data_IF_710105176730
#
_entry.id   IF_710105176730
#
_cell.length_a   1.000
_cell.length_b   1.000
_cell.length_c   1.000
_cell.angle_alpha   90.00
_cell.angle_beta   90.00
_cell.angle_gamma   90.00
#
_symmetry.space_group_name_H-M   'P 1'
#
loop_
_entity.id
_entity.type
_entity.pdbx_description
1 polymer ?
#
# COMPACT_ATOMS: atom_id res chain seq x y z
N UNK A 1 -27.02 28.20 36.28
CA UNK A 1 -25.97 28.03 35.33
C UNK A 1 -25.52 26.70 35.31
N UNK A 2 -25.69 26.14 34.20
CA UNK A 2 -24.61 25.37 33.34
C UNK A 2 -24.75 24.95 32.50
N UNK A 3 -23.43 25.10 31.93
CA UNK A 3 -23.35 25.14 30.75
C UNK A 3 -22.86 23.52 29.80
N UNK A 4 -24.49 23.32 28.70
CA UNK A 4 -24.56 22.43 27.96
C UNK A 4 -23.16 22.65 26.55
N UNK A 5 -22.00 21.74 26.32
CA UNK A 5 -20.94 21.84 25.78
C UNK A 5 -21.36 20.99 24.67
N UNK A 6 -21.88 21.46 23.33
CA UNK A 6 -22.51 21.14 22.41
C UNK A 6 -21.28 20.33 21.84
N UNK A 7 -20.68 19.28 21.90
CA UNK A 7 -19.99 17.94 21.11
C UNK A 7 -20.12 18.05 19.35
N UNK A 8 -20.29 19.05 18.60
CA UNK A 8 -20.65 19.20 17.05
C UNK A 8 -19.94 18.05 16.27
N UNK A 9 -20.49 16.65 16.91
CA UNK A 9 -19.90 14.98 15.73
C UNK A 9 -19.96 15.87 14.59
N UNK A 10 -18.96 15.99 14.03
CA UNK A 10 -18.55 16.12 12.34
C UNK A 10 -18.89 14.69 11.58
N UNK A 11 -20.31 14.43 10.68
CA UNK A 11 -20.76 13.47 10.19
C UNK A 11 -19.72 13.54 9.44
N UNK A 12 -18.85 11.72 9.93
CA UNK A 12 -17.58 11.34 8.44
C UNK A 12 -18.70 10.96 7.17
N UNK A 13 -18.87 11.62 6.24
CA UNK A 13 -19.65 11.65 5.35
C UNK A 13 -18.69 10.35 4.47
N UNK A 14 -18.97 9.31 4.20
CA UNK A 14 -18.63 8.32 3.28
C UNK A 14 -18.99 8.58 1.91
N UNK A 15 -18.50 8.92 1.22
CA UNK A 15 -18.54 9.33 -0.20
C UNK A 15 -18.12 8.10 -1.29
N UNK A 16 -19.44 7.50 -2.09
CA UNK A 16 -18.59 6.24 -2.77
C UNK A 16 -18.60 7.24 -4.48
N UNK A 17 -17.69 7.19 -5.38
CA UNK A 17 -17.53 7.30 -6.34
C UNK A 17 -17.37 6.75 -7.37
N UNK A 18 -17.90 7.27 -8.03
CA UNK A 18 -17.39 5.83 -9.93
C UNK A 18 -16.64 6.77 -10.66
N UNK A 19 -15.99 5.84 -10.95
CA UNK A 19 -14.47 6.03 -11.79
C UNK A 19 -14.80 4.99 -13.15
N UNK A 20 -15.22 5.91 -14.21
CA UNK A 20 -14.93 5.45 -15.82
C UNK A 20 -13.64 5.67 -16.08
N UNK A 21 -13.05 4.57 -16.68
CA UNK A 21 -11.74 3.92 -17.26
C UNK A 21 -11.65 2.62 -18.30
N UNK A 22 -11.24 3.18 -19.30
CA UNK A 22 -10.75 1.97 -20.45
C UNK A 22 -12.11 1.83 -20.83
N UNK A 23 -13.27 2.33 -20.48
CA UNK A 23 -14.74 1.81 -20.89
C UNK A 23 -15.23 1.29 -19.84
N UNK A 24 -14.55 0.35 -18.53
CA UNK A 24 -15.26 0.09 -17.33
C UNK A 24 -15.23 1.32 -16.32
N UNK A 25 -16.51 0.87 -15.26
CA UNK A 25 -16.62 1.61 -14.29
C UNK A 25 -16.29 1.08 -12.95
N UNK A 26 -15.42 1.73 -12.13
CA UNK A 26 -14.91 1.26 -11.01
C UNK A 26 -15.60 1.98 -9.74
N UNK A 27 -15.93 1.26 -8.83
CA UNK A 27 -16.23 2.11 -7.78
C UNK A 27 -15.48 2.39 -6.65
N UNK A 28 -15.52 3.48 -5.93
CA UNK A 28 -14.50 3.89 -5.08
C UNK A 28 -14.96 4.24 -3.84
N UNK A 29 -14.39 3.94 -2.60
CA UNK A 29 -14.89 4.60 -1.47
C UNK A 29 -14.57 5.81 -0.45
N UNK A 30 -14.57 6.84 -0.19
CA UNK A 30 -13.00 7.53 0.62
C UNK A 30 -14.37 9.06 0.95
N UNK A 31 -13.63 9.29 2.22
CA UNK A 31 -13.93 10.24 3.31
C UNK A 31 -13.92 11.61 2.95
N UNK A 32 -14.89 12.82 2.97
CA UNK A 32 -14.69 13.79 2.84
C UNK A 32 -13.17 14.46 3.59
N UNK A 33 -12.38 13.93 3.99
CA UNK A 33 -11.01 14.07 4.91
C UNK A 33 -10.27 13.74 4.49
N UNK A 34 -10.94 12.81 3.46
CA UNK A 34 -9.14 12.38 2.58
C UNK A 34 -8.51 13.66 1.56
N UNK A 35 -7.84 13.68 0.98
CA UNK A 35 -6.82 14.10 -0.15
C UNK A 35 -7.23 13.79 -1.23
N UNK A 36 -7.54 14.55 -2.67
CA UNK A 36 -7.14 14.13 -4.08
C UNK A 36 -6.13 13.39 -3.82
N UNK A 37 -4.84 13.40 -3.57
CA UNK A 37 -4.18 12.69 -3.43
C UNK A 37 -4.06 11.17 -2.66
N UNK A 38 -5.20 10.74 -2.28
CA UNK A 38 -5.30 9.60 -1.39
C UNK A 38 -6.94 8.86 -2.59
N UNK A 39 -7.73 9.88 -2.98
CA UNK A 39 -8.96 9.48 -3.90
C UNK A 39 -7.87 8.86 -4.92
N UNK A 40 -6.90 9.61 -5.75
CA UNK A 40 -5.94 8.83 -6.54
C UNK A 40 -4.91 7.75 -6.49
N UNK A 41 -4.74 7.64 -5.09
CA UNK A 41 -4.34 6.31 -4.35
C UNK A 41 -5.23 5.34 -4.42
N UNK A 42 -6.78 5.13 -4.02
CA UNK A 42 -7.43 4.42 -4.45
C UNK A 42 -7.97 3.88 -5.73
N UNK A 43 -7.91 4.71 -6.61
CA UNK A 43 -8.14 4.83 -7.86
C UNK A 43 -6.85 3.61 -8.80
N UNK A 44 -5.56 4.53 -7.88
CA UNK A 44 -4.74 2.89 -8.56
C UNK A 44 -5.05 1.62 -8.18
N UNK A 45 -5.41 1.75 -6.90
CA UNK A 45 -5.35 -0.11 -5.87
C UNK A 45 -6.51 -0.75 -7.30
N UNK A 46 -7.49 0.02 -7.40
CA UNK A 46 -8.91 -0.82 -8.50
C UNK A 46 -8.29 -0.69 -10.23
N UNK A 47 -7.39 -0.31 -10.54
CA UNK A 47 -6.91 0.55 -11.93
C UNK A 47 -5.32 -0.17 -12.85
N UNK A 48 -4.86 -0.22 -11.49
CA UNK A 48 -3.50 -0.43 -11.55
C UNK A 48 -2.46 0.83 -12.41
N UNK A 49 -3.23 2.01 -12.75
CA UNK A 49 -2.54 3.98 -13.07
C UNK A 49 -1.86 4.05 -12.05
N UNK A 50 -0.80 4.53 -12.00
CA UNK A 50 -0.22 5.24 -11.21
C UNK A 50 -0.90 7.01 -10.70
N UNK A 51 -0.96 7.45 -9.79
CA UNK A 51 -1.61 8.69 -9.16
C UNK A 51 -0.66 9.50 -10.38
N UNK A 52 0.77 9.62 -10.25
CA UNK A 52 1.12 10.68 -11.55
C UNK A 52 0.22 10.58 -12.47
N UNK A 53 0.08 9.18 -13.39
CA UNK A 53 -1.06 9.31 -14.59
C UNK A 53 -2.49 9.47 -14.30
N UNK A 54 -2.56 9.56 -13.48
CA UNK A 54 -4.22 9.86 -13.66
C UNK A 54 -4.41 11.58 -13.50
N UNK A 55 -5.41 12.00 -14.59
CA UNK A 55 -6.13 12.57 -15.12
C UNK A 55 -7.76 12.62 -14.57
N UNK A 56 -8.01 12.81 -13.61
CA UNK A 56 -9.31 13.10 -13.55
C UNK A 56 -9.69 14.09 -14.00
N UNK A 57 -11.01 13.84 -14.73
CA UNK A 57 -11.89 14.92 -15.40
C UNK A 57 -13.32 14.84 -14.66
N UNK A 58 -13.98 15.79 -14.18
CA UNK A 58 -15.10 16.33 -13.80
C UNK A 58 -15.73 17.63 -13.94
N UNK A 59 -16.60 18.12 -15.13
CA UNK A 59 -16.92 19.52 -15.62
C UNK A 59 -17.10 20.15 -14.46
N UNK A 60 -17.49 20.19 -13.15
CA UNK A 60 -17.56 21.02 -12.49
C UNK A 60 -16.46 21.68 -11.39
N UNK A 61 -15.09 20.90 -11.47
CA UNK A 61 -14.00 21.08 -10.57
C UNK A 61 -12.53 20.66 -11.72
N UNK A 62 -12.92 20.63 -12.60
CA UNK A 62 -11.45 19.78 -13.50
C UNK A 62 -10.34 20.50 -13.02
N UNK A 63 -10.33 21.62 -12.51
CA UNK A 63 -8.67 22.27 -12.54
C UNK A 63 -8.20 21.89 -10.92
N UNK A 64 -9.40 21.93 -10.15
CA UNK A 64 -8.85 21.85 -7.86
C UNK A 64 -8.30 20.22 -7.87
N UNK A 65 -8.82 19.20 -9.27
CA UNK A 65 -8.89 18.00 -9.28
C UNK A 65 -7.07 17.25 -9.18
N UNK A 66 -6.37 18.44 -9.65
CA UNK A 66 -4.91 18.36 -10.16
C UNK A 66 -3.99 18.82 -8.47
N UNK A 67 -4.82 19.35 -7.84
CA UNK A 67 -3.83 19.70 -6.16
C UNK A 67 -3.77 18.65 -5.33
N UNK A 68 -3.20 17.87 -5.02
CA UNK A 68 -3.09 16.43 -4.36
C UNK A 68 -3.34 16.67 -2.62
N UNK A 69 -3.11 17.77 -2.91
CA UNK A 69 -3.04 18.57 -1.05
C UNK A 69 -4.94 18.86 -0.44
N UNK A 70 -5.60 18.87 -1.98
CA UNK A 70 -6.86 19.15 -1.16
C UNK A 70 -7.96 18.21 -0.28
N UNK A 71 -8.76 18.67 0.47
CA UNK A 71 -9.65 17.92 0.86
C UNK A 71 -10.86 17.56 -0.11
N UNK A 72 -11.18 16.35 -0.07
CA UNK A 72 -12.57 15.78 -1.02
C UNK A 72 -14.25 16.91 -0.57
N UNK A 73 -14.27 17.00 0.92
CA UNK A 73 -15.12 17.68 1.69
C UNK A 73 -14.65 19.53 0.89
N UNK A 74 -14.18 19.53 0.27
CA UNK A 74 -13.66 20.91 -0.11
C UNK A 74 -14.35 21.41 -1.74
N UNK A 75 -14.57 20.09 -2.51
CA UNK A 75 -15.29 20.13 -3.78
C UNK A 75 -16.75 19.42 -3.80
N UNK A 76 -17.43 20.03 -4.49
CA UNK A 76 -18.74 19.46 -4.95
C UNK A 76 -19.24 18.07 -5.31
N UNK A 77 -18.68 17.18 -4.55
CA UNK A 77 -18.46 15.77 -5.04
C UNK A 77 -19.93 15.17 -3.84
N UNK A 78 -20.86 14.72 -5.02
CA UNK A 78 -22.22 14.47 -4.71
C UNK A 78 -21.64 12.38 -4.31
N UNK A 79 -22.34 11.79 -3.30
CA UNK A 79 -22.41 10.59 -3.40
C UNK A 79 -22.76 9.86 -4.69
N UNK A 80 -22.02 8.68 -5.05
CA UNK A 80 -22.36 7.93 -6.33
C UNK A 80 -22.06 8.56 -7.66
N UNK A 81 -21.09 9.80 -7.58
CA UNK A 81 -20.53 10.57 -8.69
C UNK A 81 -19.93 9.80 -9.50
N UNK A 82 -20.52 10.59 -11.05
CA UNK A 82 -19.58 9.25 -12.00
C UNK A 82 -18.64 10.42 -12.65
N UNK A 83 -17.33 10.38 -12.86
CA UNK A 83 -16.35 10.98 -13.38
C UNK A 83 -15.21 10.02 -14.04
N UNK A 84 -14.79 10.56 -15.12
CA UNK A 84 -13.93 10.08 -16.11
C UNK A 84 -12.66 10.25 -15.67
N UNK A 85 -11.79 9.54 -15.78
CA UNK A 85 -10.19 8.92 -15.37
C UNK A 85 -9.43 8.97 -16.38
N UNK A 86 -8.15 9.27 -17.47
CA UNK A 86 -7.60 9.44 -18.25
C UNK A 86 -6.34 9.07 -17.70
N UNK A 87 -5.55 7.65 -17.90
CA UNK A 87 -4.39 7.10 -17.19
C UNK A 87 -4.08 5.92 -18.65
N UNK A 88 -3.49 5.59 -18.46
CA UNK A 88 -2.68 4.26 -18.50
C UNK A 88 -1.38 3.81 -17.27
N UNK A 89 -1.99 2.56 -17.52
CA UNK A 89 -1.34 1.33 -16.95
C UNK A 89 0.45 0.87 -16.93
N UNK A 90 1.65 0.84 -16.09
CA UNK A 90 2.29 0.45 -16.46
C UNK A 90 3.15 -0.23 -17.56
N UNK A 91 1.98 -1.22 -17.72
CA UNK A 91 2.35 -2.30 -18.45
C UNK A 91 2.20 -2.12 -20.13
N UNK A 92 0.69 -1.11 -20.44
CA UNK A 92 1.01 -0.38 -21.49
C UNK A 92 2.15 0.53 -21.95
N UNK A 93 3.12 0.88 -21.27
CA UNK A 93 4.18 1.60 -21.81
C UNK A 93 5.35 0.10 -22.16
N UNK A 94 5.75 0.03 -22.96
CA UNK A 94 6.80 -0.23 -24.09
C UNK A 94 7.91 0.80 -23.50
N UNK A 95 8.21 0.90 -22.86
CA UNK A 95 9.72 1.98 -21.90
C UNK A 95 10.61 1.42 -20.87
N UNK A 96 11.99 1.02 -21.34
CA UNK A 96 12.80 0.28 -20.88
C UNK A 96 13.28 1.01 -19.62
N UNK A 97 12.62 1.92 -18.74
CA UNK A 97 13.07 2.55 -17.77
C UNK A 97 12.95 1.80 -16.06
N UNK A 98 14.50 1.14 -16.05
CA UNK A 98 14.71 0.98 -14.50
C UNK A 98 14.26 1.73 -13.32
N UNK A 99 13.39 2.65 -13.80
CA UNK A 99 13.47 3.35 -12.29
C UNK A 99 11.96 2.75 -11.32
N UNK A 100 12.80 1.84 -10.66
CA UNK A 100 12.03 1.71 -9.32
C UNK A 100 12.48 2.94 -8.38
N UNK A 101 11.46 2.93 -7.73
CA UNK A 101 11.83 4.32 -6.35
C UNK A 101 12.81 4.59 -5.75
N UNK A 102 13.81 5.90 -6.16
CA UNK A 102 14.87 5.72 -5.21
C UNK A 102 15.06 5.35 -3.92
N UNK A 103 16.15 4.49 -3.62
CA UNK A 103 15.94 3.92 -2.22
C UNK A 103 16.77 4.78 -1.52
N UNK A 104 15.65 5.31 -0.42
CA UNK A 104 15.44 6.05 0.16
C UNK A 104 15.84 5.62 1.76
N UNK A 105 17.30 6.28 1.96
CA UNK A 105 18.15 5.67 3.38
C UNK A 105 17.30 6.39 4.74
N UNK A 106 16.10 5.54 5.37
CA UNK A 106 15.49 5.95 6.15
C UNK A 106 15.84 6.06 7.71
N UNK A 107 17.09 5.78 8.10
CA UNK A 107 17.72 6.35 9.25
C UNK A 107 18.47 7.35 9.41
N UNK A 108 18.34 8.04 8.46
CA UNK A 108 18.49 9.99 8.10
C UNK A 108 17.09 10.74 8.76
N UNK A 109 16.19 10.23 9.35
CA UNK A 109 15.23 11.18 10.12
C UNK A 109 15.30 11.85 11.12
N UNK A 110 15.78 13.03 10.97
CA UNK A 110 16.17 13.94 12.44
C UNK A 110 15.05 14.00 13.68
N UNK A 111 15.77 13.72 14.81
CA UNK A 111 15.46 13.40 15.84
C UNK A 111 14.54 14.45 17.00
N UNK A 112 13.91 15.09 15.70
CA UNK A 112 13.03 16.19 16.61
C UNK A 112 11.31 15.70 16.87
N UNK A 113 10.91 15.68 17.54
CA UNK A 113 9.54 15.81 17.95
C UNK A 113 8.28 14.30 17.85
N UNK A 114 8.94 13.24 19.14
CA UNK A 114 8.25 12.49 19.26
C UNK A 114 6.81 12.33 19.28
N UNK A 115 6.01 13.79 19.48
CA UNK A 115 4.45 13.60 19.42
C UNK A 115 3.83 13.44 18.12
N UNK A 116 4.23 13.87 17.15
CA UNK A 116 4.09 14.28 16.13
C UNK A 116 3.03 13.86 14.49
N UNK A 117 3.03 12.54 14.57
CA UNK A 117 1.87 11.55 13.44
C UNK A 117 0.69 10.50 14.43
N UNK A 118 1.38 9.79 14.54
CA UNK A 118 0.92 8.69 15.60
C UNK A 118 -0.81 9.27 16.25
N UNK A 119 -0.50 10.45 16.70
CA UNK A 119 -1.60 10.77 17.84
C UNK A 119 -2.22 11.42 17.36
N UNK A 120 -2.30 11.82 16.25
CA UNK A 120 -3.41 12.76 15.29
C UNK A 120 -4.33 11.88 15.10
N UNK A 121 -5.96 12.74 15.33
CA UNK A 121 -6.89 11.94 15.46
C UNK A 121 -7.11 11.40 14.01
N UNK A 122 -7.15 12.43 12.97
CA UNK A 122 -7.03 11.65 11.89
C UNK A 122 -6.43 10.49 11.01
N UNK A 123 -4.69 10.16 11.58
CA UNK A 123 -3.98 9.15 11.90
C UNK A 123 -5.08 7.87 12.31
N UNK A 124 -5.37 8.25 13.53
CA UNK A 124 -6.00 7.16 14.39
C UNK A 124 -7.50 6.43 13.67
N UNK A 125 -8.25 7.62 13.00
CA UNK A 125 -9.14 7.00 12.08
C UNK A 125 -9.22 6.71 10.99
N UNK A 126 -7.57 6.95 10.39
CA UNK A 126 -7.77 5.75 9.18
C UNK A 126 -7.13 4.44 10.01
N UNK A 127 -6.15 4.61 10.60
CA UNK A 127 -6.03 3.17 11.05
C UNK A 127 -6.94 2.51 11.44
N UNK A 128 -8.05 2.85 12.26
CA UNK A 128 -9.34 2.33 12.67
C UNK A 128 -10.11 1.84 11.49
N UNK A 129 -10.10 2.44 10.75
CA UNK A 129 -11.14 2.01 9.60
C UNK A 129 -10.23 0.84 8.85
N UNK A 130 -8.51 1.29 8.35
CA UNK A 130 -7.54 -0.10 7.79
C UNK A 130 -8.38 -1.42 8.90
N UNK A 131 -8.64 -1.32 9.87
CA UNK A 131 -8.32 -2.68 11.14
C UNK A 131 -9.42 -2.95 10.85
N UNK A 132 -10.82 -2.25 10.43
CA UNK A 132 -12.00 -2.97 10.44
C UNK A 132 -12.49 -3.47 8.76
N UNK A 133 -11.46 -3.02 7.85
CA UNK A 133 -11.58 -3.14 6.27
C UNK A 133 -10.52 -4.60 5.82
N UNK A 134 -9.54 -4.62 6.59
CA UNK A 134 -8.40 -5.14 6.22
C UNK A 134 -8.58 -6.57 6.61
N UNK A 135 -9.22 -7.93 6.14
CA UNK A 135 -8.98 -8.97 6.74
C UNK A 135 -7.87 -9.63 6.59
N UNK A 136 -7.29 -9.73 7.79
CA UNK A 136 -5.92 -10.54 7.87
C UNK A 136 -6.20 -12.17 8.20
N UNK A 137 -5.54 -12.77 6.84
CA UNK A 137 -5.66 -14.39 6.52
C UNK A 137 -4.66 -14.68 8.22
N UNK A 138 -4.32 -15.41 9.16
CA UNK A 138 -3.39 -16.30 9.37
C UNK A 138 -3.03 -17.55 8.78
N UNK A 139 -2.21 -17.86 8.32
CA UNK A 139 -1.39 -18.99 7.87
C UNK A 139 -1.08 -19.96 9.02
N UNK A 140 -0.64 -19.37 9.94
CA UNK A 140 -0.07 -19.93 11.56
C UNK A 140 -0.71 -19.73 12.55
N UNK A 141 -1.18 -19.89 13.44
CA UNK A 141 -1.60 -19.61 14.89
C UNK A 141 -0.34 -18.51 15.88
N UNK A 142 -0.35 -17.14 16.58
CA UNK A 142 0.29 -16.88 17.06
C UNK A 142 0.81 -17.96 18.26
N UNK A 143 1.60 -18.10 18.38
CA UNK A 143 2.49 -19.05 19.71
C UNK A 143 2.34 -17.76 21.32
N UNK A 144 1.53 -18.63 22.07
CA UNK A 144 1.44 -17.74 23.66
C UNK A 144 2.85 -17.72 23.58
N UNK A 145 3.39 -16.54 24.64
CA UNK A 145 4.45 -15.79 25.11
C UNK A 145 5.48 -15.65 24.26
N UNK A 146 5.04 -15.76 22.89
CA UNK A 146 5.92 -15.28 21.64
C UNK A 146 5.98 -13.75 21.48
N UNK A 147 7.07 -13.26 20.77
CA UNK A 147 6.85 -11.74 20.53
C UNK A 147 6.41 -11.59 19.08
N UNK A 148 6.73 -10.55 18.24
CA UNK A 148 6.20 -11.03 17.19
C UNK A 148 7.27 -9.58 16.38
N UNK A 149 7.88 -10.50 15.24
CA UNK A 149 8.51 -10.01 14.76
C UNK A 149 8.07 -9.35 13.22
N UNK A 150 7.78 -8.45 12.59
CA UNK A 150 7.52 -7.86 11.22
C UNK A 150 8.28 -7.62 10.31
N UNK A 151 8.75 -8.02 9.23
CA UNK A 151 10.08 -8.12 8.20
C UNK A 151 9.00 -7.50 6.72
N UNK A 152 9.67 -6.42 6.24
CA UNK A 152 9.54 -6.22 4.51
C UNK A 152 10.21 -7.32 3.28
N UNK A 153 10.18 -7.16 2.30
CA UNK A 153 10.43 -8.13 1.43
C UNK A 153 11.96 -7.92 0.95
N UNK A 154 11.61 -6.86 0.21
CA UNK A 154 12.54 -5.75 -1.14
C UNK A 154 13.76 -5.15 -0.29
N UNK A 155 14.82 -5.73 -0.06
CA UNK A 155 16.12 -5.64 0.23
C UNK A 155 16.31 -5.79 1.70
N UNK A 156 15.29 -6.54 2.32
CA UNK A 156 15.23 -6.99 3.75
C UNK A 156 15.71 -8.69 3.57
N UNK A 157 14.75 -9.45 2.93
CA UNK A 157 14.81 -10.91 2.90
C UNK A 157 15.62 -11.22 1.47
N UNK A 158 15.25 -10.55 0.21
CA UNK A 158 15.97 -11.11 -0.82
C UNK A 158 16.15 -9.59 -2.09
N UNK A 159 16.88 -9.51 -2.85
CA UNK A 159 17.37 -8.76 -3.72
C UNK A 159 16.47 -8.75 -5.10
N UNK A 160 15.18 -7.83 -4.95
CA UNK A 160 14.05 -7.41 -6.12
C UNK A 160 14.44 -6.33 -7.29
N UNK A 161 15.92 -6.43 -7.43
CA UNK A 161 16.43 -5.54 -8.57
C UNK A 161 17.22 -6.42 -9.30
N UNK A 162 18.42 -7.38 -9.36
CA UNK A 162 19.00 -8.36 -9.87
C UNK A 162 18.04 -9.25 -10.52
N UNK A 163 18.72 -9.80 -11.81
CA UNK A 163 18.14 -10.36 -13.01
C UNK A 163 18.95 -12.20 -12.30
N UNK A 164 18.13 -13.19 -11.54
CA UNK A 164 18.64 -14.52 -11.76
C UNK A 164 18.06 -15.06 -12.49
N UNK A 165 18.48 -16.33 -12.56
CA UNK A 165 18.22 -17.73 -13.62
C UNK A 165 17.30 -18.13 -12.43
N UNK A 166 17.95 -18.46 -11.18
CA UNK A 166 17.15 -19.16 -9.98
C UNK A 166 16.77 -17.83 -8.78
N UNK A 167 15.22 -18.03 -8.59
CA UNK A 167 15.27 -17.62 -7.29
C UNK A 167 16.01 -17.10 -5.90
N UNK A 168 16.82 -18.41 -5.87
CA UNK A 168 17.23 -18.72 -4.73
C UNK A 168 18.66 -17.78 -5.04
N UNK A 169 19.00 -17.34 -6.04
CA UNK A 169 20.41 -16.39 -5.94
C UNK A 169 20.00 -14.76 -5.80
N UNK A 170 18.99 -14.95 -5.61
CA UNK A 170 18.21 -13.53 -5.09
C UNK A 170 18.09 -13.07 -3.48
N UNK A 171 18.04 -14.41 -2.83
CA UNK A 171 17.94 -14.91 -1.70
C UNK A 171 19.13 -13.48 -0.17
N UNK A 172 19.15 -13.36 0.03
CA UNK A 172 19.60 -12.29 1.32
C UNK A 172 20.68 -14.11 1.99
N UNK A 173 21.49 -13.70 1.88
CA UNK A 173 22.42 -14.60 2.68
C UNK A 173 22.01 -15.03 4.07
N UNK A 174 21.98 -15.93 4.74
CA UNK A 174 21.33 -17.09 5.78
C UNK A 174 20.53 -16.66 6.33
N UNK A 175 19.34 -15.94 5.13
CA UNK A 175 17.68 -15.87 5.56
C UNK A 175 17.16 -17.10 6.46
N UNK A 176 17.35 -18.37 6.23
CA UNK A 176 16.64 -19.76 6.79
C UNK A 176 17.30 -19.95 8.31
N UNK A 177 18.74 -19.25 8.49
CA UNK A 177 18.84 -19.64 9.46
C UNK A 177 18.71 -18.44 10.72
N UNK A 178 18.84 -17.13 9.65
CA UNK A 178 18.15 -15.56 10.31
C UNK A 178 17.07 -16.14 10.91
N UNK A 179 15.76 -16.98 10.12
CA UNK A 179 14.24 -16.94 10.13
C UNK A 179 14.41 -18.15 11.21
N UNK A 180 15.09 -18.98 11.48
CA UNK A 180 14.76 -20.43 12.17
C UNK A 180 15.30 -19.68 13.66
N UNK A 181 16.59 -18.49 13.76
CA UNK A 181 16.56 -17.98 14.82
C UNK A 181 15.75 -17.58 15.58
N UNK A 182 14.95 -16.74 14.91
CA UNK A 182 14.29 -15.61 15.46
C UNK A 182 12.63 -16.36 15.93
N UNK A 183 12.48 -17.39 15.14
CA UNK A 183 11.66 -18.37 15.56
C UNK A 183 11.58 -18.66 17.02
N UNK A 184 12.55 -18.85 16.89
CA UNK A 184 12.92 -19.24 18.96
C UNK A 184 12.04 -17.95 19.86
N UNK A 185 11.96 -17.27 19.06
CA UNK A 185 11.36 -15.97 19.93
C UNK A 185 10.21 -15.15 19.86
N UNK A 186 10.24 -15.18 18.36
CA UNK A 186 9.04 -14.12 17.69
C UNK A 186 8.28 -15.19 16.78
N UNK A 187 7.05 -14.90 16.58
CA UNK A 187 6.02 -15.57 15.56
C UNK A 187 6.39 -13.92 14.56
N UNK A 188 6.35 -14.54 13.28
CA UNK A 188 7.10 -13.79 12.32
C UNK A 188 5.74 -13.60 11.04
N UNK A 189 5.40 -12.17 10.87
CA UNK A 189 4.86 -11.40 9.86
C UNK A 189 5.73 -11.04 8.83
N UNK A 190 4.94 -11.01 7.69
CA UNK A 190 5.98 -10.42 6.24
C UNK A 190 4.58 -9.54 5.85
N UNK A 191 5.43 -8.22 5.51
CA UNK A 191 4.49 -7.38 5.45
C UNK A 191 5.38 -6.63 4.42
N UNK A 192 4.74 -6.57 3.25
CA UNK A 192 5.11 -5.64 1.49
C UNK A 192 4.88 -4.47 1.42
N UNK A 193 5.52 -3.31 1.30
CA UNK A 193 5.03 -2.09 0.70
C UNK A 193 4.52 -2.23 -0.56
N UNK A 194 5.57 -3.30 -1.38
CA UNK A 194 5.21 -3.64 -2.85
C UNK A 194 3.89 -3.05 -3.54
N UNK A 195 4.26 -1.89 -4.17
CA UNK A 195 2.29 -1.24 -4.83
C UNK A 195 2.69 -1.44 -6.08
N UNK A 196 3.47 -1.53 -7.13
CA UNK A 196 3.79 -2.00 -8.20
C UNK A 196 4.52 -3.43 -8.60
N UNK A 197 3.50 -3.77 -10.25
CA UNK A 197 4.16 -4.29 -10.75
C UNK A 197 5.16 -5.05 -11.30
N UNK A 198 5.52 -3.41 -11.85
CA UNK A 198 6.90 -2.77 -12.62
C UNK A 198 8.09 -4.12 -11.66
N UNK A 199 8.53 -3.59 -10.55
CA UNK A 199 9.14 -4.76 -9.80
C UNK A 199 8.84 -6.67 -10.15
N UNK A 200 8.18 -6.60 -10.50
CA UNK A 200 7.65 -8.28 -10.64
C UNK A 200 8.27 -9.00 -11.94
N UNK A 201 8.22 -7.41 -12.83
CA UNK A 201 8.36 -8.04 -14.47
C UNK A 201 10.07 -8.09 -14.34
N UNK A 202 10.67 -7.47 -13.87
CA UNK A 202 12.48 -6.87 -13.77
C UNK A 202 12.26 -8.48 -13.99
N UNK A 203 12.46 -9.06 -12.91
CA UNK A 203 12.82 -10.61 -12.23
C UNK A 203 12.47 -11.70 -12.96
N UNK A 204 11.76 -11.49 -14.61
CA UNK A 204 11.66 -12.83 -15.05
C UNK A 204 11.17 -12.76 -16.42
N UNK A 205 12.29 -13.27 -17.13
CA UNK A 205 12.16 -13.42 -18.84
C UNK A 205 10.74 -14.60 -19.20
N UNK A 206 10.78 -14.81 -18.24
CA UNK A 206 9.43 -16.19 -18.39
C UNK A 206 7.99 -15.71 -18.43
N UNK A 207 7.66 -14.82 -18.33
CA UNK A 207 5.89 -14.39 -18.13
C UNK A 207 5.91 -13.67 -19.79
N UNK A 208 6.03 -14.14 -20.46
CA UNK A 208 5.46 -14.10 -21.97
C UNK A 208 4.27 -14.65 -21.87
N UNK A 209 3.08 -14.44 -21.99
CA UNK A 209 1.81 -15.09 -22.26
C UNK A 209 0.81 -15.36 -20.92
N UNK A 210 0.74 -14.47 -20.07
CA UNK A 210 -0.44 -15.02 -19.39
C UNK A 210 -0.93 -13.40 -18.79
N UNK A 211 -2.30 -13.30 -19.62
CA UNK A 211 -3.04 -12.26 -19.47
C UNK A 211 -3.65 -12.10 -17.74
N UNK A 212 -3.02 -11.70 -16.89
CA UNK A 212 -3.39 -11.92 -15.66
C UNK A 212 -2.65 -10.67 -14.72
N UNK A 213 -3.78 -9.89 -14.00
CA UNK A 213 -3.44 -8.98 -13.47
C UNK A 213 -3.17 -9.92 -12.26
N UNK A 214 -1.64 -9.73 -11.80
CA UNK A 214 -1.94 -10.53 -10.64
C UNK A 214 -1.64 -9.88 -9.41
N UNK A 215 -2.45 -10.13 -8.53
CA UNK A 215 -2.54 -9.22 -7.21
C UNK A 215 -1.47 -9.58 -6.25
N UNK A 216 -0.81 -8.52 -5.74
CA UNK A 216 0.12 -8.68 -5.12
C UNK A 216 0.25 -9.14 -3.61
N UNK A 217 -0.69 -9.88 -3.26
CA UNK A 217 -0.67 -11.20 -2.41
C UNK A 217 -0.45 -12.30 -2.91
N UNK A 218 -1.12 -12.26 -4.24
CA UNK A 218 -0.43 -13.55 -5.08
C UNK A 218 1.30 -13.22 -5.57
N UNK A 219 1.57 -12.41 -5.63
CA UNK A 219 2.51 -12.22 -5.44
C UNK A 219 3.98 -12.92 -4.57
N UNK A 220 3.60 -12.11 -3.62
CA UNK A 220 3.87 -12.19 -2.21
C UNK A 220 4.07 -14.02 -1.87
N UNK A 221 2.81 -14.11 -2.01
CA UNK A 221 2.53 -16.16 -1.47
C UNK A 221 3.69 -17.22 -2.56
N UNK A 222 3.90 -16.13 -3.94
CA UNK A 222 4.81 -16.93 -4.97
C UNK A 222 6.07 -17.13 -4.95
N UNK A 223 6.69 -15.59 -4.13
CA UNK A 223 8.06 -15.41 -3.35
C UNK A 223 8.79 -15.75 -2.67
N UNK A 224 7.49 -15.78 -1.81
CA UNK A 224 8.04 -16.18 -0.22
C UNK A 224 8.05 -18.08 -0.42
N UNK A 225 6.97 -18.73 -1.36
CA UNK A 225 7.28 -19.73 -1.37
C UNK A 225 8.63 -20.29 -2.53
N UNK A 226 8.83 -19.51 -3.69
CA UNK A 226 9.74 -19.89 -4.23
C UNK A 226 11.22 -19.91 -3.11
N UNK A 227 11.50 -18.77 -2.57
CA UNK A 227 12.20 -18.49 -1.56
C UNK A 227 12.37 -19.49 -0.41
N UNK A 228 11.20 -20.93 -0.45
CA UNK A 228 11.14 -21.79 0.36
C UNK A 228 10.94 -21.22 1.97
N UNK A 229 10.38 -19.65 1.90
CA UNK A 229 9.77 -19.70 3.40
C UNK A 229 8.99 -20.01 3.65
N UNK A 230 7.78 -19.86 2.98
CA UNK A 230 6.65 -20.86 3.61
C UNK A 230 6.69 -22.20 3.79
N UNK A 231 7.35 -22.59 3.12
CA UNK A 231 7.44 -24.50 3.39
C UNK A 231 8.93 -25.01 4.45
N UNK A 232 9.16 -24.08 4.99
CA UNK A 232 10.38 -24.12 5.92
C UNK A 232 9.90 -25.24 6.99
N UNK A 233 10.73 -26.51 6.89
CA UNK A 233 10.31 -27.39 8.34
C UNK A 233 10.64 -26.81 9.82
N UNK A 234 11.80 -25.93 9.76
CA UNK A 234 12.13 -25.50 10.83
C UNK A 234 11.19 -23.74 11.59
N UNK A 235 11.19 -23.51 10.85
CA UNK A 235 10.12 -22.31 11.31
C UNK A 235 8.18 -22.05 10.64
N UNK A 236 7.79 -21.10 11.18
CA UNK A 236 6.38 -21.10 10.01
C UNK A 236 6.25 -19.24 10.18
N UNK A 237 5.33 -18.93 9.19
CA UNK A 237 5.28 -17.73 9.02
C UNK A 237 3.58 -17.45 9.50
N UNK A 238 3.28 -16.45 10.08
CA UNK A 238 1.97 -16.05 11.13
C UNK A 238 1.15 -16.08 10.09
N UNK A 239 1.41 -14.67 9.25
CA UNK A 239 0.74 -13.79 8.90
C UNK A 239 1.43 -13.39 7.12
N UNK A 240 0.54 -13.38 6.26
CA UNK A 240 1.61 -12.30 5.16
C UNK A 240 0.26 -10.28 4.55
N UNK A 241 0.93 -10.00 4.84
CA UNK A 241 0.06 -8.48 4.87
C UNK A 241 0.76 -7.83 2.94
N UNK A 242 0.41 -7.39 2.48
CA UNK A 242 0.37 -6.47 1.07
C UNK A 242 0.22 -4.88 1.62
N UNK A 243 0.39 -4.02 0.80
CA UNK A 243 0.47 -2.78 0.46
C UNK A 243 -1.44 -1.79 1.08
N UNK A 244 -1.78 -3.34 0.82
CA UNK A 244 -3.20 -2.64 1.06
C UNK A 244 -4.11 -2.72 2.67
N UNK A 245 -2.40 -2.87 3.36
CA UNK A 245 -3.02 -3.23 5.08
C UNK A 245 -2.17 -1.24 5.41
N UNK A 246 -1.06 -1.36 4.49
CA UNK A 246 -0.71 0.46 4.83
C UNK A 246 -1.38 1.42 5.09
N UNK A 247 -1.60 2.44 5.53
CA UNK A 247 -2.32 3.98 5.79
C UNK A 247 -1.62 5.06 4.93
N UNK A 248 -2.15 6.31 4.26
CA UNK A 248 -1.39 7.44 4.52
C UNK A 248 -1.71 8.13 5.59
N UNK A 249 -0.27 8.44 6.17
CA UNK A 249 -0.58 9.67 7.35
C UNK A 249 -0.37 10.99 7.06
N UNK A 250 -1.40 12.17 7.80
CA UNK A 250 -0.89 13.25 7.83
C UNK A 250 -0.34 13.55 8.81
N UNK A 251 1.18 14.44 8.22
CA UNK A 251 1.89 15.22 9.13
C UNK A 251 1.80 16.74 9.21
N UNK A 252 2.18 17.85 9.84
CA UNK A 252 2.56 19.16 9.84
C UNK A 252 3.71 19.40 9.36
N UNK A 253 4.85 18.80 9.25
CA UNK A 253 6.12 19.76 8.62
C UNK A 253 5.92 18.50 7.29
N UNK A 254 5.18 20.24 6.14
CA UNK A 254 5.01 20.50 5.36
C UNK A 254 6.92 19.86 4.61
N UNK A 255 7.18 18.88 3.88
CA UNK A 255 7.57 18.74 3.03
C UNK A 255 7.60 19.76 1.72
N UNK A 256 8.32 20.63 1.52
CA UNK A 256 8.25 21.20 0.77
C UNK A 256 9.32 20.38 -0.53
N UNK A 257 8.82 20.10 -1.39
CA UNK A 257 9.15 19.41 -2.84
C UNK A 257 8.33 20.39 -3.89
#
# INVERSE_FOLDING_TARGET
>A
MSSTASTSSVSEEELTLIVKWSGKEYTVQVCGDDTIGELKRRICEVTNVLPIRQKLLYPKVGSKLADESLLLAQLPLESSLKMTMIGTTEDDIIVDTVDTPEIVDDFELGQEEAVDIKDKEVNKQKLRRRISQYKLELLNPCRAGKKLLVLDIDYTLFDHRSTAENPLELMRPYLHEFLTSVYSEYDIMIWSATRHLSCIICQSRFILNYEIVMNIMKWINLKMSQLGVLDNPNYKITALLDHIAMITVQSTSQRGL
#
